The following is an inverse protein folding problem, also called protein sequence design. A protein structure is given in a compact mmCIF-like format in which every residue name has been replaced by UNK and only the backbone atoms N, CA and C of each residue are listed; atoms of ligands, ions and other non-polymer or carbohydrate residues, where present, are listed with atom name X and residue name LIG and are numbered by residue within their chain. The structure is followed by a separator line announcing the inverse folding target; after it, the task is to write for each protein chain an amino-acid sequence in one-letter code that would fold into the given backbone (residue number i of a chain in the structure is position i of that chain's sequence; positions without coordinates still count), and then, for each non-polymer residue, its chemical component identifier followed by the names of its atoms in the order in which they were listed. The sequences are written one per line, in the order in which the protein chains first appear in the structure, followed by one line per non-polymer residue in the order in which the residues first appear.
data_IF_541510720663
#
_entry.id   IF_541510720663
#
_cell.length_a   1.000
_cell.length_b   1.000
_cell.length_c   1.000
_cell.angle_alpha   90.00
_cell.angle_beta   90.00
_cell.angle_gamma   90.00
#
_symmetry.space_group_name_H-M   'P 1'
#
loop_
_entity.id
_entity.type
_entity.pdbx_description
1 polymer ?
#
# COMPACT_ATOMS: atom_id res chain seq x y z
N UNK A 1 14.16 -7.94 -31.72
CA UNK A 1 13.93 -8.98 -31.26
C UNK A 1 12.64 -8.48 -30.95
N UNK A 2 11.36 -8.93 -30.92
CA UNK A 2 9.88 -8.75 -30.32
C UNK A 2 9.41 -9.33 -29.31
N UNK A 3 9.44 -8.71 -27.80
CA UNK A 3 8.75 -9.50 -27.07
C UNK A 3 7.69 -9.93 -27.13
N UNK A 4 8.28 -11.42 -26.26
CA UNK A 4 7.17 -12.54 -26.40
C UNK A 4 5.76 -12.11 -25.72
N UNK A 5 5.53 -11.41 -24.55
CA UNK A 5 4.01 -10.11 -24.11
C UNK A 5 4.23 -8.83 -24.78
N UNK A 6 3.34 -8.74 -25.30
CA UNK A 6 3.02 -7.78 -25.94
C UNK A 6 1.82 -6.61 -25.02
N UNK A 7 2.25 -4.89 -24.58
CA UNK A 7 1.31 -4.30 -23.90
C UNK A 7 1.41 -4.76 -22.88
N UNK A 8 2.55 -5.54 -22.01
CA UNK A 8 2.26 -5.67 -20.64
C UNK A 8 2.09 -3.72 -19.66
N UNK A 9 1.00 -4.23 -18.72
CA UNK A 9 0.70 -3.15 -17.91
C UNK A 9 0.74 -3.69 -16.26
N UNK A 10 1.10 -2.89 -15.37
CA UNK A 10 1.32 -3.08 -14.69
C UNK A 10 -0.19 -2.93 -13.99
N UNK A 11 -0.79 -4.26 -13.05
CA UNK A 11 -2.42 -3.97 -12.76
C UNK A 11 -2.17 -4.14 -11.22
N UNK A 12 -1.34 -4.53 -10.27
CA UNK A 12 -1.70 -4.52 -8.96
C UNK A 12 -0.10 -5.31 -8.49
N UNK A 13 -0.19 -5.06 -6.91
CA UNK A 13 1.43 -5.84 -6.17
C UNK A 13 0.17 -6.36 -4.91
N UNK A 14 0.60 -7.61 -4.62
CA UNK A 14 -0.30 -8.53 -3.26
C UNK A 14 0.78 -8.53 -2.31
N UNK A 15 0.48 -8.44 -1.41
CA UNK A 15 1.33 -8.21 0.07
C UNK A 15 0.52 -9.05 1.29
N UNK A 16 1.02 -9.79 1.68
CA UNK A 16 1.15 -10.64 2.75
C UNK A 16 0.66 -9.96 4.02
N UNK A 17 -0.24 -9.69 4.90
CA UNK A 17 -0.46 -9.25 6.16
C UNK A 17 -1.68 -10.30 7.05
N UNK A 18 -1.32 -10.14 8.29
CA UNK A 18 -2.00 -10.73 9.36
C UNK A 18 -3.60 -9.71 9.97
N UNK A 19 -3.08 -8.56 9.74
CA UNK A 19 -4.69 -7.63 10.24
C UNK A 19 -5.05 -6.87 8.75
N UNK A 20 -5.77 -6.75 8.21
CA UNK A 20 -6.30 -6.45 7.00
C UNK A 20 -7.14 -5.14 7.50
N UNK A 21 -7.61 -5.15 8.74
CA UNK A 21 -8.09 -3.49 9.11
C UNK A 21 -7.09 -2.36 9.45
N UNK A 22 -6.15 -2.84 10.03
CA UNK A 22 -5.33 -2.27 9.91
C UNK A 22 -3.93 -2.11 9.01
N UNK A 23 -4.12 -2.56 7.43
CA UNK A 23 -3.52 -2.31 6.86
C UNK A 23 -4.53 -0.95 5.98
N UNK A 24 -5.91 -1.66 6.04
CA UNK A 24 -6.91 -0.47 5.56
C UNK A 24 -6.47 1.06 5.97
N UNK A 25 -6.11 0.76 7.81
CA UNK A 25 -6.45 2.39 8.45
C UNK A 25 -4.97 2.93 7.77
N UNK A 26 -3.83 2.34 7.93
CA UNK A 26 -2.97 2.60 7.60
C UNK A 26 -2.73 3.21 6.15
N UNK A 27 -3.20 2.70 5.53
CA UNK A 27 -3.07 3.43 3.57
C UNK A 27 -4.02 4.28 3.79
N UNK A 28 -4.85 4.00 4.23
CA UNK A 28 -6.00 5.02 4.13
C UNK A 28 -5.84 6.51 4.90
N UNK A 29 -5.10 6.20 6.04
CA UNK A 29 -4.65 7.17 7.19
C UNK A 29 -3.31 8.65 6.01
N UNK A 30 -2.21 7.06 5.53
CA UNK A 30 -0.79 7.64 5.64
C UNK A 30 -1.07 8.08 3.64
N UNK A 31 -1.54 8.07 2.72
CA UNK A 31 -1.61 8.19 1.49
C UNK A 31 -3.31 7.87 0.55
N UNK A 32 -3.85 8.14 1.87
CA UNK A 32 -5.48 8.71 1.23
C UNK A 32 -5.80 7.53 -0.07
N UNK A 33 -5.69 6.13 0.39
CA UNK A 33 -6.07 4.74 -0.22
C UNK A 33 -7.75 4.83 -0.25
N UNK A 34 -8.25 4.35 -1.57
CA UNK A 34 -9.13 4.13 -1.31
C UNK A 34 -9.48 2.79 -1.34
N UNK A 35 -10.06 1.60 -0.92
CA UNK A 35 -11.21 0.69 -0.70
C UNK A 35 -12.12 0.62 -2.06
N UNK A 36 -11.56 -0.51 -2.93
CA UNK A 36 -12.70 -0.54 -4.21
C UNK A 36 -12.73 -2.02 -3.68
N UNK A 37 -12.43 -2.53 -3.19
CA UNK A 37 -12.85 -4.07 -3.33
C UNK A 37 -12.27 -4.88 -2.04
N UNK A 38 -12.96 -6.01 -1.02
CA UNK A 38 -12.92 -6.82 -0.59
C UNK A 38 -13.49 -8.19 -0.93
N UNK A 39 -12.43 -9.57 -1.07
CA UNK A 39 -12.40 -10.85 -0.99
C UNK A 39 -12.97 -11.43 0.16
N UNK A 40 -13.66 -12.87 -0.07
CA UNK A 40 -14.37 -13.60 0.48
C UNK A 40 -14.20 -14.73 -0.50
N UNK A 41 -13.17 -15.54 0.00
CA UNK A 41 -12.76 -16.91 -1.16
C UNK A 41 -13.73 -17.43 -1.37
N UNK A 42 -14.32 -17.86 0.01
CA UNK A 42 -15.27 -19.17 -0.34
C UNK A 42 -16.56 -18.24 -1.01
N UNK A 43 -16.73 -17.17 -1.35
CA UNK A 43 -18.27 -16.89 -2.08
C UNK A 43 -17.68 -16.05 -2.94
N UNK A 44 -17.09 -16.47 -4.06
CA UNK A 44 -16.93 -15.92 -4.96
C UNK A 44 -17.87 -15.34 -6.11
N UNK A 45 -18.34 -14.60 -6.82
CA UNK A 45 -17.33 -13.75 -7.39
C UNK A 45 -16.94 -12.42 -6.21
N UNK A 46 -15.50 -12.02 -6.40
CA UNK A 46 -15.11 -10.78 -5.43
C UNK A 46 -16.18 -9.57 -5.54
N UNK A 47 -16.59 -9.25 -4.34
CA UNK A 47 -17.56 -8.18 -3.93
C UNK A 47 -16.77 -7.44 -3.55
N UNK A 48 -17.60 -5.76 -4.29
CA UNK A 48 -17.11 -4.73 -3.36
C UNK A 48 -17.86 -4.80 -2.18
N UNK A 49 -16.94 -4.23 -1.29
CA UNK A 49 -18.01 -3.78 -0.02
C UNK A 49 -17.71 -2.76 0.64
N UNK A 50 -18.93 -1.75 1.18
CA UNK A 50 -18.96 -0.60 1.71
C UNK A 50 -18.94 -0.93 3.48
N UNK A 51 -18.32 -0.06 4.21
CA UNK A 51 -18.24 -0.16 5.36
C UNK A 51 -16.64 -0.65 5.72
N UNK A 52 -16.47 -1.25 7.18
CA UNK A 52 -15.14 -1.90 7.79
C UNK A 52 -15.40 -3.30 7.57
N UNK A 53 -14.08 -4.19 7.75
CA UNK A 53 -13.85 -4.94 7.15
C UNK A 53 -14.96 -6.03 8.54
N UNK A 54 -14.71 -5.57 9.82
CA UNK A 54 -16.02 -5.88 11.12
C UNK A 54 -16.98 -5.74 10.98
N UNK A 55 -18.04 -4.78 9.98
CA UNK A 55 -18.92 -4.26 9.37
C UNK A 55 -19.10 -5.88 8.25
N UNK A 56 -18.38 -6.23 7.64
CA UNK A 56 -18.64 -7.07 6.56
C UNK A 56 -18.56 -8.66 7.77
N UNK A 57 -17.41 -8.86 8.65
CA UNK A 57 -17.70 -10.03 9.22
C UNK A 57 -19.21 -10.25 9.98
N UNK A 58 -19.02 -9.30 10.83
CA UNK A 58 -20.92 -9.51 11.53
C UNK A 58 -22.05 -9.86 11.00
N UNK A 59 -21.59 -9.63 8.63
CA UNK A 59 -22.71 -10.16 7.95
C UNK A 59 -22.29 -11.14 7.32
N UNK A 60 -21.80 -12.28 8.44
CA UNK A 60 -21.23 -13.33 7.93
C UNK A 60 -19.58 -13.39 6.77
N UNK A 61 -19.28 -12.70 6.27
CA UNK A 61 -18.17 -12.70 5.39
C UNK A 61 -17.15 -12.90 6.05
N UNK A 62 -16.16 -13.87 5.21
CA UNK A 62 -15.25 -14.08 6.42
C UNK A 62 -13.90 -13.55 4.88
N UNK A 63 -13.18 -12.41 5.47
CA UNK A 63 -12.60 -11.80 4.33
C UNK A 63 -11.30 -12.04 4.74
N UNK A 64 -10.51 -12.06 2.99
CA UNK A 64 -9.36 -12.66 3.33
C UNK A 64 -8.69 -11.88 2.27
N UNK A 65 -9.06 -11.11 1.68
CA UNK A 65 -8.22 -10.12 0.99
C UNK A 65 -9.08 -8.71 0.96
N UNK A 66 -8.32 -7.34 0.90
CA UNK A 66 -8.38 -6.47 0.54
C UNK A 66 -7.71 -5.51 -0.54
N UNK A 67 -8.29 -5.12 -1.37
CA UNK A 67 -7.54 -4.21 -2.63
C UNK A 67 -8.19 -2.35 -2.57
N UNK A 68 -6.73 -1.67 -3.08
CA UNK A 68 -6.82 -0.33 -2.75
C UNK A 68 -6.00 -0.02 -3.58
N UNK A 69 -7.03 1.46 -3.63
CA UNK A 69 -6.28 2.09 -5.00
C UNK A 69 -5.31 3.74 -4.36
N UNK A 70 -4.40 3.73 -4.77
CA UNK A 70 -3.61 4.74 -4.42
C UNK A 70 -3.49 5.90 -5.25
N UNK A 71 -4.39 7.09 -5.35
CA UNK A 71 -3.88 7.84 -6.50
C UNK A 71 -4.77 7.39 -7.83
N UNK A 72 -4.23 7.78 -8.47
CA UNK A 72 -4.55 7.65 -10.57
C UNK A 72 -4.04 5.80 -10.84
N UNK A 73 -3.04 5.70 -9.90
CA UNK A 73 -2.17 4.36 -11.02
C UNK A 73 -2.12 2.85 -10.28
N UNK A 74 -1.65 3.54 -8.29
CA UNK A 74 -1.18 2.29 -7.91
C UNK A 74 -2.79 1.55 -7.12
N UNK A 75 -2.13 0.21 -7.40
CA UNK A 75 -3.29 -0.85 -6.89
C UNK A 75 -2.35 -1.71 -5.88
N UNK A 76 -2.82 -1.70 -4.42
CA UNK A 76 -2.37 -3.02 -3.63
C UNK A 76 -3.17 -3.33 -3.28
N UNK A 77 -2.76 -5.05 -3.01
CA UNK A 77 -3.45 -5.90 -2.36
C UNK A 77 -3.12 -6.75 -0.86
N UNK A 78 -3.88 -6.65 -0.12
CA UNK A 78 -3.55 -7.45 1.23
C UNK A 78 -4.60 -8.88 1.34
N UNK A 79 -3.33 -9.55 1.49
CA UNK A 79 -4.25 -10.81 1.75
C UNK A 79 -3.75 -11.69 3.43
N UNK A 80 -4.70 -11.63 3.79
CA UNK A 80 -4.76 -12.41 5.37
C UNK A 80 -3.67 -13.73 5.44
N UNK A 81 -2.34 -13.76 5.47
CA UNK A 81 -1.44 -14.68 5.90
C UNK A 81 -0.75 -14.22 6.59
N UNK A 82 -0.28 -15.35 7.64
CA UNK A 82 0.80 -15.47 8.39
C UNK A 82 2.23 -15.10 7.45
N UNK A 83 3.07 -13.63 8.00
CA UNK A 83 4.23 -13.29 7.23
C UNK A 83 5.42 -14.35 6.78
N UNK A 84 5.64 -15.06 6.03
CA UNK A 84 6.26 -16.09 5.56
C UNK A 84 8.08 -15.39 5.10
N UNK A 85 9.12 -14.63 6.50
CA UNK A 85 10.11 -14.17 5.82
C UNK A 85 10.36 -14.77 4.62
N UNK A 86 10.40 -15.97 4.27
CA UNK A 86 11.11 -16.85 3.11
C UNK A 86 10.46 -17.15 1.96
N UNK A 87 9.68 -16.12 1.64
CA UNK A 87 8.92 -15.83 0.22
C UNK A 87 9.53 -14.81 -0.49
N UNK A 88 10.14 -15.03 -1.26
CA UNK A 88 10.87 -13.60 -2.22
C UNK A 88 10.52 -12.29 -1.58
N UNK A 89 11.75 -11.80 -0.75
CA UNK A 89 10.82 -9.91 0.27
C UNK A 89 11.01 -9.35 -0.85
N UNK A 90 9.89 -8.33 -1.12
CA UNK A 90 10.12 -7.00 -1.39
C UNK A 90 10.87 -6.18 -0.91
N UNK A 91 12.12 -5.47 -0.78
CA UNK A 91 12.93 -4.73 0.19
C UNK A 91 11.93 -3.79 0.05
N UNK A 92 11.43 -3.10 -0.84
CA UNK A 92 10.74 -1.21 -0.45
C UNK A 92 10.02 -1.23 -1.40
N UNK A 93 9.04 -0.34 -1.29
CA UNK A 93 8.10 0.21 -2.52
C UNK A 93 8.29 1.54 -2.39
N UNK A 94 8.34 2.39 -3.32
CA UNK A 94 8.75 3.48 -3.74
C UNK A 94 7.32 4.27 -4.34
N UNK A 95 6.91 5.73 -3.56
CA UNK A 95 6.16 6.52 -3.96
C UNK A 95 6.61 7.69 -4.26
N UNK A 96 6.01 8.41 -5.26
CA UNK A 96 6.03 10.03 -5.90
C UNK A 96 5.30 11.04 -4.83
N UNK A 97 5.63 11.43 -4.18
CA UNK A 97 4.77 12.19 -3.69
C UNK A 97 5.43 14.07 -3.81
N UNK A 98 4.00 15.10 -3.48
CA UNK A 98 3.96 16.45 -3.48
C UNK A 98 4.02 16.65 -1.90
N UNK A 99 4.50 17.77 -1.97
CA UNK A 99 4.85 18.71 -0.74
C UNK A 99 6.44 18.37 -0.25
N UNK A 100 6.18 18.70 0.77
CA UNK A 100 7.96 18.59 1.62
C UNK A 100 7.91 17.79 2.57
N UNK A 101 8.89 17.58 2.62
CA UNK A 101 9.36 16.26 3.18
C UNK A 101 9.02 16.56 5.51
N UNK A 102 9.80 17.57 5.49
CA UNK A 102 9.53 18.49 6.87
C UNK A 102 8.44 17.93 7.68
N UNK A 103 6.85 19.02 6.86
CA UNK A 103 5.84 19.00 6.92
C UNK A 103 5.22 17.59 7.30
N UNK A 104 5.96 16.84 6.06
CA UNK A 104 5.26 15.42 5.82
C UNK A 104 5.45 14.42 7.71
N UNK A 105 6.67 14.72 8.12
CA UNK A 105 7.68 14.51 9.24
C UNK A 105 6.28 13.96 9.99
N UNK A 106 6.82 15.56 10.57
CA UNK A 106 5.62 16.06 11.56
C UNK A 106 4.00 15.16 11.58
N UNK A 107 3.87 15.41 10.77
CA UNK A 107 2.24 15.04 10.08
C UNK A 107 2.17 13.10 10.66
N UNK A 108 3.34 12.69 10.34
CA UNK A 108 3.38 10.78 10.40
C UNK A 108 4.09 10.78 11.63
N UNK A 109 4.31 11.60 12.41
CA UNK A 109 4.64 11.17 14.34
C UNK A 109 3.54 11.53 14.78
N UNK A 110 2.35 12.76 14.51
CA UNK A 110 1.58 12.77 14.71
C UNK A 110 0.37 11.15 15.27
N UNK A 111 0.54 10.70 13.90
CA UNK A 111 -0.18 9.66 13.94
C UNK A 111 0.46 8.51 13.83
N UNK A 112 1.80 8.51 14.44
CA UNK A 112 2.44 7.78 15.23
C UNK A 112 3.36 6.38 14.02
N UNK A 113 3.29 7.20 13.05
CA UNK A 113 4.10 6.53 11.64
C UNK A 113 5.53 6.31 12.40
N UNK A 114 6.58 5.35 11.99
CA UNK A 114 7.28 5.20 12.23
C UNK A 114 8.52 5.94 11.06
N UNK A 115 9.19 6.33 11.22
CA UNK A 115 10.06 6.95 9.98
C UNK A 115 11.26 6.19 10.49
N UNK A 116 11.92 5.73 9.47
CA UNK A 116 12.99 4.90 9.75
C UNK A 116 14.20 5.80 9.20
N UNK A 117 14.35 6.75 8.09
CA UNK A 117 15.54 7.60 7.72
C UNK A 117 14.75 8.49 6.90
N UNK A 118 15.19 9.50 7.05
CA UNK A 118 14.88 10.88 6.45
C UNK A 118 16.06 11.81 5.93
N UNK A 119 16.25 12.22 5.37
CA UNK A 119 16.96 13.51 4.75
C UNK A 119 16.37 14.04 3.57
N UNK A 120 17.25 15.75 3.08
CA UNK A 120 16.59 16.46 2.51
C UNK A 120 15.78 16.15 0.87
N UNK A 121 16.23 14.48 0.59
CA UNK A 121 15.57 14.39 -0.63
C UNK A 121 14.85 13.58 -0.45
N UNK A 122 14.91 12.76 0.45
CA UNK A 122 13.88 11.02 0.47
C UNK A 122 13.58 11.14 2.08
N UNK A 123 12.78 10.20 2.33
CA UNK A 123 12.23 9.78 3.79
C UNK A 123 11.59 7.79 3.32
N UNK A 124 12.06 7.44 4.43
CA UNK A 124 11.78 5.67 4.52
C UNK A 124 11.12 5.66 5.75
N UNK A 125 10.00 5.35 5.55
CA UNK A 125 8.55 5.09 6.60
C UNK A 125 8.29 3.57 6.97
N UNK A 126 8.08 3.09 7.88
CA UNK A 126 7.60 1.38 7.83
C UNK A 126 6.05 1.20 8.32
N UNK A 127 6.00 0.39 7.47
CA UNK A 127 4.01 0.16 7.73
C UNK A 127 4.16 -0.84 8.64
N UNK A 128 2.51 -1.06 9.23
CA UNK A 128 2.84 -2.06 10.66
C UNK A 128 3.26 -3.23 9.96
N UNK A 129 3.32 -3.92 9.03
CA UNK A 129 3.88 -5.35 8.65
C UNK A 129 5.37 -5.17 8.32
N UNK A 130 5.57 -4.28 8.44
CA UNK A 130 7.37 -4.11 8.45
C UNK A 130 7.93 -3.96 6.89
N UNK A 131 6.64 -3.47 5.89
CA UNK A 131 6.59 -3.11 4.45
C UNK A 131 7.80 -1.68 4.63
N UNK A 132 9.03 -1.68 4.34
CA UNK A 132 9.53 -0.21 4.13
C UNK A 132 8.99 0.87 2.72
N UNK A 133 8.33 1.72 2.86
CA UNK A 133 7.75 2.51 2.29
C UNK A 133 8.58 3.66 1.87
N UNK A 134 9.20 4.10 0.44
CA UNK A 134 10.31 5.22 0.36
C UNK A 134 9.52 6.44 -0.58
N UNK A 135 9.57 7.37 0.33
CA UNK A 135 8.80 8.58 0.01
C UNK A 135 9.31 9.48 -0.89
N UNK A 136 10.02 9.98 -2.12
CA UNK A 136 10.28 10.44 -2.66
C UNK A 136 9.55 11.96 -3.17
N UNK A 137 9.77 13.38 -3.11
CA UNK A 137 9.67 14.27 -3.26
C UNK A 137 9.50 14.85 -4.80
N UNK A 138 8.27 14.88 -5.80
CA UNK A 138 8.43 15.40 -7.22
C UNK A 138 9.39 15.84 -7.35
N UNK A 139 9.54 17.04 -7.05
CA UNK A 139 10.74 17.85 -7.74
C UNK A 139 12.13 17.18 -7.40
N UNK A 140 12.40 16.69 -6.08
CA UNK A 140 13.73 16.01 -6.75
C UNK A 140 13.56 15.05 -7.56
N UNK A 141 13.07 14.28 -7.99
CA UNK A 141 12.86 13.19 -8.72
C UNK A 141 12.85 13.90 -10.35
N UNK A 142 12.65 14.84 -10.18
CA UNK A 142 12.66 15.87 -11.41
C UNK A 142 13.84 16.57 -11.75
N UNK A 143 14.42 16.93 -10.70
CA UNK A 143 15.82 17.51 -10.67
C UNK A 143 17.14 15.91 -10.72
N UNK A 144 16.76 15.11 -10.81
CA UNK A 144 17.81 13.75 -11.20
C UNK A 144 17.03 13.25 -12.33
N UNK A 145 16.37 13.96 -13.08
CA UNK A 145 15.92 13.25 -14.49
C UNK A 145 15.13 11.71 -14.22
N UNK A 146 14.65 11.44 -13.22
CA UNK A 146 13.84 10.54 -13.20
C UNK A 146 12.33 10.53 -13.72
N UNK A 147 11.57 11.34 -13.78
CA UNK A 147 10.26 12.02 -13.71
C UNK A 147 10.63 12.60 -15.25
#
# INVERSE_FOLDING_TARGET
MNPLIQNAAFHHIELPCDDLELAERFYVIVFGAQVYMRRDSKRRPDVPFEGSISDAEARGFDIDATYMKIGDGIRIGFLRKPHDHNQGEIDHIAFTIDGDLAGLWQRLTEVSVEVIDFNSDRMIIRDPFGMLLELWPRPVLQRMGLL
#
